data_IF_998993273543
#
_entry.id   IF_998993273543
#
_cell.length_a   1.000
_cell.length_b   1.000
_cell.length_c   1.000
_cell.angle_alpha   90.00
_cell.angle_beta   90.00
_cell.angle_gamma   90.00
#
_symmetry.space_group_name_H-M   'P 1'
#
loop_
_entity.id
_entity.type
_entity.pdbx_description
1 polymer ?
#
# COMPACT_ATOMS: atom_id res chain seq x y z
N UNK A 1 -55.73 5.41 -7.54
CA UNK A 1 -54.90 5.62 -8.72
C UNK A 1 -53.55 5.54 -9.15
N UNK A 2 -53.34 5.08 -10.35
CA UNK A 2 -52.24 5.19 -10.93
C UNK A 2 -50.71 6.14 -10.31
N UNK A 3 -49.53 5.56 -9.71
CA UNK A 3 -48.31 6.81 -9.75
C UNK A 3 -48.04 7.38 -10.95
N UNK A 4 -48.39 8.61 -10.94
CA UNK A 4 -47.47 9.00 -12.44
C UNK A 4 -45.73 9.12 -12.68
N UNK A 5 -45.15 8.41 -12.56
CA UNK A 5 -43.93 8.10 -12.99
C UNK A 5 -43.06 9.35 -13.51
N UNK A 6 -43.67 9.98 -14.30
CA UNK A 6 -42.87 11.23 -15.12
C UNK A 6 -43.19 12.39 -14.27
N UNK A 7 -44.38 12.61 -13.30
CA UNK A 7 -44.08 13.63 -12.38
C UNK A 7 -43.19 13.44 -11.65
N UNK A 8 -42.47 11.96 -10.98
CA UNK A 8 -41.32 11.64 -9.69
C UNK A 8 -39.90 11.78 -10.37
N UNK A 9 -39.75 11.64 -11.54
CA UNK A 9 -38.42 11.43 -12.06
C UNK A 9 -37.27 12.67 -12.08
N UNK A 10 -38.30 13.76 -11.94
CA UNK A 10 -37.03 14.90 -11.22
C UNK A 10 -37.02 14.58 -10.08
N UNK A 11 -37.87 14.41 -8.90
CA UNK A 11 -37.58 14.27 -7.44
C UNK A 11 -36.80 12.80 -7.70
N UNK A 12 -36.72 11.32 -8.25
CA UNK A 12 -35.86 10.60 -7.93
C UNK A 12 -34.33 10.90 -8.54
N UNK A 13 -34.44 11.79 -9.39
CA UNK A 13 -32.87 12.19 -9.66
C UNK A 13 -32.17 12.86 -8.51
N UNK A 14 -32.65 13.85 -7.75
CA UNK A 14 -32.47 14.69 -7.13
C UNK A 14 -32.24 13.59 -5.70
N UNK A 15 -33.14 12.47 -5.58
CA UNK A 15 -32.67 11.46 -4.24
C UNK A 15 -31.81 10.47 -4.12
N UNK A 16 -31.14 10.67 -5.81
CA UNK A 16 -30.11 9.44 -5.81
C UNK A 16 -28.53 10.41 -5.23
N UNK A 17 -27.60 9.27 -4.33
CA UNK A 17 -26.57 9.44 -3.97
C UNK A 17 -25.59 9.48 -5.24
N UNK A 18 -25.82 8.80 -6.08
CA UNK A 18 -24.71 9.24 -7.43
C UNK A 18 -25.66 10.66 -8.39
N UNK A 19 -24.17 11.17 -8.48
CA UNK A 19 -24.22 12.37 -9.90
C UNK A 19 -24.61 11.90 -10.91
N UNK A 20 -25.70 12.69 -11.32
CA UNK A 20 -26.61 12.39 -13.19
C UNK A 20 -25.83 13.49 -13.62
N UNK A 21 -25.30 13.70 -14.59
CA UNK A 21 -24.46 14.90 -15.60
C UNK A 21 -25.29 14.58 -16.73
N UNK A 22 -25.31 15.43 -17.36
CA UNK A 22 -25.73 15.66 -19.05
C UNK A 22 -24.83 16.77 -19.44
N UNK A 23 -24.42 16.04 -20.61
CA UNK A 23 -23.20 16.85 -21.20
C UNK A 23 -23.27 16.86 -22.81
N UNK A 24 -23.43 18.17 -23.39
CA UNK A 24 -23.38 18.10 -24.86
C UNK A 24 -22.49 17.62 -25.73
N UNK A 25 -22.77 17.66 -27.36
CA UNK A 25 -21.80 17.49 -28.17
C UNK A 25 -20.48 18.37 -27.95
N UNK A 26 -20.81 19.36 -27.63
CA UNK A 26 -19.60 20.52 -27.55
C UNK A 26 -18.73 20.19 -26.05
N UNK A 27 -19.23 19.60 -25.18
CA UNK A 27 -18.59 19.02 -23.64
C UNK A 27 -18.71 19.94 -22.94
N UNK A 28 -20.22 21.03 -22.72
CA UNK A 28 -20.79 21.51 -22.02
C UNK A 28 -21.28 20.60 -21.22
N UNK A 29 -21.41 20.79 -19.87
CA UNK A 29 -22.62 20.64 -18.78
C UNK A 29 -23.89 21.37 -19.23
N UNK A 30 -24.74 20.15 -19.16
CA UNK A 30 -26.05 21.07 -19.60
C UNK A 30 -27.01 20.77 -18.11
N UNK A 31 -26.77 19.90 -17.65
CA UNK A 31 -27.44 19.49 -16.40
C UNK A 31 -26.21 19.00 -15.70
N UNK A 32 -27.03 19.45 -14.39
CA UNK A 32 -26.26 18.07 -13.10
C UNK A 32 -27.19 18.24 -11.98
N UNK A 33 -27.14 17.13 -11.35
CA UNK A 33 -28.04 16.49 -10.48
C UNK A 33 -27.71 16.97 -8.78
N UNK A 34 -28.10 17.89 -7.62
CA UNK A 34 -27.79 18.32 -6.40
C UNK A 34 -26.44 17.67 -6.05
N UNK A 35 -26.24 16.58 -6.02
CA UNK A 35 -25.43 15.25 -5.46
C UNK A 35 -23.87 15.66 -5.57
N UNK A 36 -23.85 16.78 -7.37
CA UNK A 36 -22.35 17.11 -7.33
C UNK A 36 -21.71 18.04 -6.34
N UNK A 37 -22.37 18.14 -5.23
CA UNK A 37 -21.63 19.05 -4.19
C UNK A 37 -21.26 18.61 -3.33
N UNK A 38 -21.69 17.34 -3.09
CA UNK A 38 -20.90 16.32 -2.39
C UNK A 38 -19.82 15.50 -3.06
N UNK A 39 -20.41 15.45 -4.28
CA UNK A 39 -19.03 14.93 -4.98
C UNK A 39 -18.07 15.70 -5.61
N UNK A 40 -17.75 16.55 -6.18
CA UNK A 40 -17.04 17.96 -6.52
C UNK A 40 -16.54 18.94 -5.79
N UNK A 41 -17.77 19.49 -5.10
CA UNK A 41 -17.70 20.46 -4.07
C UNK A 41 -18.08 21.99 -4.71
N UNK A 42 -18.97 21.71 -5.81
CA UNK A 42 -19.36 23.26 -6.94
C UNK A 42 -20.42 23.03 -6.60
N UNK A 43 -21.57 24.03 -6.58
CA UNK A 43 -22.62 23.81 -6.76
C UNK A 43 -23.40 23.76 -8.51
N UNK A 44 -24.61 23.40 -8.06
CA UNK A 44 -24.50 22.98 -10.17
C UNK A 44 -24.61 24.08 -10.94
N UNK A 45 -25.01 25.37 -10.82
CA UNK A 45 -24.82 27.13 -10.74
C UNK A 45 -23.33 26.56 -11.53
N UNK A 46 -22.44 26.81 -10.75
CA UNK A 46 -20.82 27.02 -11.20
C UNK A 46 -20.76 25.79 -12.19
N UNK A 47 -21.46 24.79 -12.25
CA UNK A 47 -21.14 23.44 -13.16
C UNK A 47 -21.26 23.82 -14.71
N UNK A 48 -22.94 24.33 -14.67
CA UNK A 48 -23.56 24.33 -16.03
C UNK A 48 -22.90 25.55 -16.32
N UNK A 49 -23.05 25.24 -18.28
CA UNK A 49 -22.21 26.13 -19.05
C UNK A 49 -20.63 26.24 -18.85
N UNK A 50 -19.85 24.95 -18.16
CA UNK A 50 -18.80 24.80 -18.15
C UNK A 50 -18.46 23.58 -19.00
N UNK A 51 -16.58 23.28 -19.73
CA UNK A 51 -16.74 22.17 -20.16
C UNK A 51 -15.87 21.24 -19.07
N UNK A 52 -16.84 19.73 -19.31
CA UNK A 52 -16.76 18.99 -18.03
C UNK A 52 -15.39 18.34 -17.64
N UNK A 53 -14.02 18.55 -19.40
CA UNK A 53 -12.84 18.16 -19.35
C UNK A 53 -12.51 19.13 -18.19
N UNK A 54 -12.64 20.18 -17.73
CA UNK A 54 -11.83 21.20 -16.98
C UNK A 54 -11.78 21.00 -15.70
N UNK A 55 -12.87 19.75 -14.66
CA UNK A 55 -12.21 19.08 -13.62
C UNK A 55 -12.36 17.58 -14.06
N UNK A 56 -11.50 17.48 -14.78
CA UNK A 56 -10.63 16.01 -14.74
C UNK A 56 -9.13 15.77 -14.41
N UNK A 57 -8.81 15.19 -14.07
CA UNK A 57 -7.16 15.34 -14.05
C UNK A 57 -6.27 14.88 -15.30
N UNK A 58 -5.41 15.93 -15.10
CA UNK A 58 -4.37 15.83 -16.54
C UNK A 58 -4.41 14.23 -16.65
N UNK A 59 -3.85 13.61 -16.36
CA UNK A 59 -2.77 12.01 -17.00
C UNK A 59 -4.21 11.54 -17.33
N UNK A 60 -5.56 11.71 -16.86
CA UNK A 60 -7.07 11.09 -17.07
C UNK A 60 -7.22 11.63 -18.65
N UNK A 61 -7.08 12.36 -19.01
CA UNK A 61 -7.39 13.50 -20.37
C UNK A 61 -7.92 12.54 -21.58
N UNK A 62 -6.29 11.93 -21.47
CA UNK A 62 -6.66 10.79 -23.25
C UNK A 62 -7.52 9.44 -22.77
N UNK A 63 -7.27 8.88 -21.75
CA UNK A 63 -8.46 7.60 -21.82
C UNK A 63 -9.49 8.14 -21.62
N UNK A 64 -9.95 9.56 -20.95
CA UNK A 64 -11.26 10.02 -20.76
C UNK A 64 -11.88 10.28 -22.40
N UNK A 65 -11.39 10.97 -23.16
CA UNK A 65 -11.37 11.05 -24.47
C UNK A 65 -11.74 9.82 -25.26
N UNK A 66 -11.42 9.03 -25.32
CA UNK A 66 -11.26 7.55 -25.87
C UNK A 66 -12.37 7.05 -25.21
N UNK A 67 -12.96 7.23 -24.30
CA UNK A 67 -14.39 6.65 -23.63
C UNK A 67 -15.28 7.82 -24.01
N UNK A 68 -15.16 9.33 -23.88
CA UNK A 68 -16.22 10.57 -24.52
C UNK A 68 -16.69 9.65 -26.37
N UNK A 69 -15.84 9.39 -26.90
CA UNK A 69 -15.79 8.72 -28.19
C UNK A 69 -16.68 8.16 -28.67
N UNK A 70 -16.25 6.69 -27.46
CA UNK A 70 -17.10 5.60 -27.74
C UNK A 70 -18.76 5.95 -27.33
N UNK A 71 -18.58 6.31 -25.90
CA UNK A 71 -20.18 6.94 -26.07
C UNK A 71 -20.85 7.71 -26.95
N UNK A 72 -19.81 8.73 -27.74
CA UNK A 72 -20.68 9.52 -28.63
C UNK A 72 -20.98 8.78 -29.90
N UNK A 73 -20.54 7.57 -30.31
CA UNK A 73 -20.68 6.34 -31.61
C UNK A 73 -21.62 5.91 -31.28
N UNK A 74 -22.54 5.96 -30.12
CA UNK A 74 -23.83 4.98 -29.78
C UNK A 74 -23.19 4.06 -28.83
N UNK A 75 -22.08 3.78 -28.23
CA UNK A 75 -21.73 2.55 -27.52
C UNK A 75 -21.90 3.17 -26.16
N UNK A 76 -22.24 2.22 -25.51
CA UNK A 76 -22.55 2.63 -24.01
C UNK A 76 -21.07 2.39 -23.26
N UNK A 77 -21.12 3.18 -22.54
CA UNK A 77 -19.62 2.92 -21.46
C UNK A 77 -19.75 2.47 -20.12
N UNK A 78 -20.09 1.48 -19.20
CA UNK A 78 -20.55 0.77 -18.16
C UNK A 78 -19.18 0.93 -17.41
N UNK A 79 -18.81 1.08 -16.24
CA UNK A 79 -17.89 1.05 -15.43
C UNK A 79 -16.42 1.72 -15.65
N UNK A 80 -16.52 3.16 -16.56
CA UNK A 80 -15.51 3.75 -16.60
C UNK A 80 -14.55 4.33 -15.56
N UNK A 81 -13.70 4.17 -15.10
CA UNK A 81 -12.99 5.07 -14.00
C UNK A 81 -12.18 6.32 -14.27
N UNK A 82 -12.29 7.31 -13.78
CA UNK A 82 -11.74 8.58 -14.20
C UNK A 82 -11.29 9.56 -12.60
N UNK A 83 -10.32 9.87 -12.82
CA UNK A 83 -9.97 10.87 -11.78
C UNK A 83 -10.86 12.33 -12.20
N UNK A 84 -11.50 13.13 -10.83
CA UNK A 84 -11.66 14.25 -10.56
C UNK A 84 -10.89 15.27 -9.89
N UNK A 85 -10.91 16.68 -10.30
CA UNK A 85 -10.38 17.62 -9.33
C UNK A 85 -11.31 17.87 -8.89
N UNK A 86 -11.73 18.11 -7.07
CA UNK A 86 -12.47 18.90 -6.45
C UNK A 86 -12.13 20.20 -6.53
N UNK A 87 -13.47 21.00 -6.25
CA UNK A 87 -13.17 22.36 -6.03
C UNK A 87 -12.10 23.26 -4.24
N UNK A 88 -11.82 21.97 -3.75
CA UNK A 88 -10.77 22.63 -2.84
C UNK A 88 -9.10 21.58 -3.55
N UNK A 89 -9.09 21.39 -4.75
CA UNK A 89 -7.88 20.89 -5.21
C UNK A 89 -8.09 19.39 -4.94
N UNK A 90 -8.33 18.79 -4.41
CA UNK A 90 -8.36 16.89 -3.61
C UNK A 90 -8.98 16.46 -5.22
N UNK A 91 -8.22 15.25 -5.04
CA UNK A 91 -9.15 14.12 -6.14
C UNK A 91 -9.97 13.33 -5.69
N UNK A 92 -10.64 12.92 -6.51
CA UNK A 92 -11.92 12.09 -6.46
C UNK A 92 -12.34 11.49 -7.78
N UNK A 93 -12.61 9.86 -7.44
CA UNK A 93 -12.26 8.82 -8.20
C UNK A 93 -13.91 8.80 -8.48
N UNK A 94 -14.03 8.62 -9.83
CA UNK A 94 -15.49 8.37 -10.48
C UNK A 94 -15.79 7.44 -11.13
N UNK A 95 -16.65 6.54 -10.74
CA UNK A 95 -17.04 5.77 -11.39
C UNK A 95 -18.15 6.06 -12.42
N UNK A 96 -18.09 5.84 -13.91
CA UNK A 96 -19.36 6.25 -14.62
C UNK A 96 -19.81 5.04 -15.59
N UNK A 97 -21.34 5.41 -15.52
CA UNK A 97 -22.09 4.73 -17.05
C UNK A 97 -22.40 6.29 -17.52
N UNK A 98 -22.00 5.81 -19.08
CA UNK A 98 -22.58 6.84 -19.77
C UNK A 98 -23.02 5.85 -21.19
N UNK A 99 -24.48 6.60 -21.50
CA UNK A 99 -24.78 6.29 -22.87
C UNK A 99 -25.07 7.69 -23.27
N UNK A 100 -25.34 7.55 -24.58
CA UNK A 100 -25.63 8.66 -25.96
C UNK A 100 -27.05 8.73 -25.91
N UNK A 101 -27.82 9.91 -26.32
CA UNK A 101 -28.84 10.22 -26.22
C UNK A 101 -28.89 11.16 -27.58
N UNK A 102 -29.69 10.43 -28.63
CA UNK A 102 -29.72 11.01 -29.87
C UNK A 102 -31.01 11.89 -29.85
N UNK A 103 -31.90 11.45 -28.85
CA UNK A 103 -33.70 12.89 -28.81
C UNK A 103 -32.69 13.96 -28.38
N UNK A 104 -31.45 14.08 -27.18
CA UNK A 104 -31.39 15.14 -26.56
C UNK A 104 -29.93 15.47 -27.17
N UNK A 105 -29.57 14.98 -28.11
CA UNK A 105 -27.95 14.92 -29.10
C UNK A 105 -26.97 15.76 -27.95
N UNK A 106 -27.66 14.82 -26.32
CA UNK A 106 -26.33 14.91 -25.29
C UNK A 106 -26.12 13.35 -24.87
N UNK A 107 -24.77 13.61 -24.29
CA UNK A 107 -24.18 12.51 -23.21
C UNK A 107 -24.78 12.29 -21.77
N UNK A 108 -25.26 11.49 -21.48
CA UNK A 108 -25.76 10.83 -19.98
C UNK A 108 -25.06 10.55 -19.10
N UNK A 109 -24.79 10.30 -18.00
CA UNK A 109 -23.51 10.18 -17.01
C UNK A 109 -24.10 10.10 -15.95
N UNK A 110 -24.25 8.56 -15.44
CA UNK A 110 -24.06 8.85 -13.82
C UNK A 110 -22.84 8.48 -13.29
N UNK A 111 -22.37 9.51 -12.34
CA UNK A 111 -21.07 9.38 -11.63
C UNK A 111 -21.65 9.09 -9.76
N UNK A 112 -20.66 7.90 -9.94
CA UNK A 112 -20.38 7.52 -8.70
C UNK A 112 -19.01 7.84 -7.56
N UNK A 113 -18.87 8.04 -6.72
CA UNK A 113 -17.67 8.31 -6.09
C UNK A 113 -17.29 7.30 -5.09
N UNK A 114 -15.83 6.56 -5.84
CA UNK A 114 -15.56 5.47 -5.41
C UNK A 114 -14.13 5.47 -4.61
N UNK A 115 -13.80 7.25 -4.52
CA UNK A 115 -12.75 7.10 -3.11
C UNK A 115 -12.59 6.62 -2.31
N UNK A 116 -13.37 6.50 -1.19
CA UNK A 116 -13.34 5.74 -0.20
C UNK A 116 -13.13 4.18 -0.56
N UNK A 117 -14.20 3.37 -1.55
CA UNK A 117 -13.73 2.61 -1.94
C UNK A 117 -12.65 1.75 -2.28
N UNK A 118 -12.06 2.58 -3.19
CA UNK A 118 -10.48 2.35 -3.28
C UNK A 118 -9.17 2.64 -2.42
N UNK A 119 -9.86 3.50 -1.84
CA UNK A 119 -8.21 3.89 -0.67
C UNK A 119 -8.83 2.52 -0.10
N UNK A 120 -9.60 1.97 0.49
CA UNK A 120 -10.04 0.91 1.66
C UNK A 120 -9.31 -0.37 0.94
N UNK A 121 -9.62 -0.69 -0.43
CA UNK A 121 -8.75 -1.52 -1.14
C UNK A 121 -7.51 -1.61 -1.19
N UNK A 122 -6.69 -0.15 -1.37
CA UNK A 122 -5.63 0.19 -1.84
C UNK A 122 -5.09 0.00 0.08
N UNK A 123 -5.89 0.13 1.11
CA UNK A 123 -5.15 0.27 2.55
C UNK A 123 -5.26 -1.09 2.47
N UNK A 124 -6.13 -2.53 2.28
CA UNK A 124 -6.31 -3.81 2.49
C UNK A 124 -5.33 -4.25 2.44
N UNK A 125 -4.96 -4.36 0.60
CA UNK A 125 -3.94 -5.04 -0.13
C UNK A 125 -2.34 -4.42 0.49
N UNK A 126 -2.78 -3.09 0.81
CA UNK A 126 -1.18 -2.55 1.50
C UNK A 126 -1.39 -3.49 3.15
N UNK A 127 -2.27 -3.67 3.80
CA UNK A 127 -1.92 -4.21 5.06
C UNK A 127 -2.11 -6.43 4.85
N UNK A 128 -2.40 -6.49 3.87
CA UNK A 128 -2.14 -7.78 3.63
C UNK A 128 -0.76 -8.24 3.95
N UNK A 129 0.45 -7.12 2.84
CA UNK A 129 1.38 -7.48 2.34
C UNK A 129 2.57 -6.17 2.97
N UNK A 130 1.88 -5.57 4.16
CA UNK A 130 3.63 -4.70 5.09
C UNK A 130 2.27 -4.98 6.66
N UNK A 131 3.49 -4.42 7.46
CA UNK A 131 3.83 -3.91 8.36
C UNK A 131 3.30 -2.76 8.60
N UNK A 132 2.11 -2.37 8.88
CA UNK A 132 1.58 -1.08 9.43
C UNK A 132 2.31 0.11 9.88
N UNK A 133 3.14 -0.61 11.25
CA UNK A 133 4.05 0.04 11.69
C UNK A 133 5.47 1.00 11.12
N UNK A 134 6.25 -0.39 10.54
CA UNK A 134 7.32 0.09 9.80
C UNK A 134 7.62 0.10 8.69
N UNK A 135 5.95 -0.08 7.73
CA UNK A 135 6.17 -0.67 6.13
C UNK A 135 6.66 -1.20 5.52
N UNK A 136 7.30 -2.15 6.18
CA UNK A 136 7.92 -3.59 5.51
C UNK A 136 7.49 -4.29 4.98
N UNK A 137 7.84 -5.50 4.69
CA UNK A 137 6.99 -6.92 4.46
C UNK A 137 6.58 -7.38 5.32
N UNK A 138 5.21 -7.80 5.70
CA UNK A 138 4.77 -8.43 6.75
C UNK A 138 4.93 -9.63 6.34
N UNK A 139 4.86 -10.39 7.65
CA UNK A 139 5.14 -12.22 7.48
C UNK A 139 4.95 -12.97 6.51
N UNK A 140 3.31 -12.71 5.49
CA UNK A 140 2.65 -12.76 4.36
C UNK A 140 3.82 -12.92 3.45
N UNK A 141 4.01 -11.24 2.88
CA UNK A 141 4.93 -11.14 1.86
C UNK A 141 6.20 -11.73 2.28
N UNK A 142 6.96 -11.46 3.23
CA UNK A 142 8.25 -12.81 3.41
C UNK A 142 8.27 -14.27 3.48
N UNK A 143 6.84 -14.68 3.91
CA UNK A 143 6.85 -16.23 2.69
C UNK A 143 6.75 -16.72 1.90
N UNK A 144 5.99 -15.83 1.24
CA UNK A 144 5.95 -15.74 -0.52
C UNK A 144 6.66 -15.47 -1.39
N UNK A 145 7.78 -14.18 -0.72
CA UNK A 145 8.97 -14.08 -1.34
C UNK A 145 10.35 -15.40 -1.19
N UNK A 146 10.46 -15.40 0.25
CA UNK A 146 11.32 -16.94 0.51
C UNK A 146 10.82 -18.32 -0.45
N UNK A 147 9.49 -18.39 -0.79
CA UNK A 147 9.27 -19.79 -1.26
C UNK A 147 9.71 -19.50 -2.98
N UNK A 148 9.10 -18.16 -3.44
CA UNK A 148 9.80 -17.95 -4.31
C UNK A 148 11.44 -17.56 -4.93
N UNK A 149 11.84 -17.16 -3.76
CA UNK A 149 13.55 -17.56 -3.79
C UNK A 149 14.27 -18.85 -3.47
N UNK A 150 13.52 -19.55 -2.70
CA UNK A 150 13.76 -20.92 -2.75
C UNK A 150 13.57 -22.29 -3.94
N UNK A 151 12.33 -21.56 -5.18
CA UNK A 151 12.03 -22.28 -5.94
C UNK A 151 12.97 -21.72 -6.85
N UNK A 152 13.64 -20.51 -6.95
CA UNK A 152 14.71 -20.05 -7.78
C UNK A 152 16.21 -20.81 -7.57
N UNK A 153 16.71 -20.74 -6.30
CA UNK A 153 17.64 -21.30 -5.89
C UNK A 153 17.89 -22.61 -6.23
N UNK A 154 16.65 -23.91 -6.08
CA UNK A 154 16.68 -25.26 -6.48
C UNK A 154 16.57 -25.18 -7.86
N UNK A 155 16.58 -24.28 -8.72
CA UNK A 155 16.50 -24.31 -9.96
C UNK A 155 17.93 -24.28 -11.00
N UNK A 156 18.51 -23.36 -9.98
CA UNK A 156 19.47 -22.34 -10.19
C UNK A 156 20.90 -22.70 -9.75
N UNK A 157 20.51 -24.02 -8.84
CA UNK A 157 21.84 -24.39 -7.93
C UNK A 157 22.28 -23.19 -7.47
N UNK A 158 21.58 -22.61 -6.43
CA UNK A 158 22.03 -21.31 -5.95
C UNK A 158 21.97 -21.03 -4.60
N UNK A 159 22.58 -20.89 -3.42
CA UNK A 159 22.35 -20.69 -2.09
C UNK A 159 21.62 -19.68 -1.72
N UNK A 160 21.00 -19.28 -0.44
CA UNK A 160 20.04 -18.22 0.46
C UNK A 160 20.77 -18.02 1.77
N UNK A 161 20.52 -17.64 2.02
CA UNK A 161 20.59 -16.74 3.84
C UNK A 161 19.27 -16.03 4.00
N UNK A 162 18.60 -16.81 5.43
CA UNK A 162 17.66 -16.44 5.89
C UNK A 162 18.39 -15.78 7.01
N UNK A 163 18.29 -14.81 7.48
CA UNK A 163 18.33 -14.13 9.13
C UNK A 163 17.05 -13.54 9.62
N UNK A 164 17.22 -13.73 11.02
CA UNK A 164 16.14 -13.74 11.97
C UNK A 164 16.73 -13.00 13.46
N UNK A 165 16.04 -12.15 13.57
CA UNK A 165 16.61 -11.12 14.27
C UNK A 165 15.53 -10.52 15.18
N UNK A 166 16.21 -10.11 16.34
CA UNK A 166 15.43 -9.77 17.78
C UNK A 166 16.19 -8.75 18.50
N UNK A 167 15.53 -7.38 18.50
CA UNK A 167 15.81 -6.58 19.44
C UNK A 167 16.11 -6.73 20.68
N UNK A 168 17.11 -6.70 21.47
CA UNK A 168 17.42 -7.18 22.82
C UNK A 168 17.25 -5.80 23.40
N UNK A 169 16.16 -6.22 24.78
CA UNK A 169 15.86 -5.34 25.44
C UNK A 169 14.90 -4.27 25.25
N UNK A 170 14.01 -4.56 24.39
CA UNK A 170 13.02 -3.71 23.82
C UNK A 170 11.88 -3.72 24.77
N UNK A 171 11.42 -4.28 25.51
CA UNK A 171 10.35 -4.39 26.54
C UNK A 171 10.97 -3.43 27.24
N UNK A 172 12.24 -3.68 27.74
CA UNK A 172 13.07 -2.08 29.14
C UNK A 172 12.70 -0.91 28.19
N UNK A 173 12.72 -0.55 26.46
CA UNK A 173 12.41 0.80 25.97
C UNK A 173 11.12 0.87 26.10
N UNK A 174 10.30 0.06 26.13
CA UNK A 174 8.69 0.40 26.57
C UNK A 174 8.55 0.74 27.64
N UNK A 175 9.13 0.01 28.25
CA UNK A 175 8.31 -0.17 30.05
C UNK A 175 9.40 1.47 30.39
N UNK A 176 10.49 1.93 30.42
CA UNK A 176 10.77 3.13 30.56
C UNK A 176 10.75 4.56 29.81
N UNK A 177 10.37 4.20 28.88
CA UNK A 177 10.12 5.69 27.97
C UNK A 177 8.30 5.25 27.15
N UNK A 178 8.03 4.43 27.38
CA UNK A 178 6.58 3.93 26.53
C UNK A 178 6.69 3.88 25.46
N UNK A 179 5.10 3.08 24.86
CA UNK A 179 4.99 2.18 23.47
C UNK A 179 5.29 2.94 22.11
N UNK A 180 4.76 4.52 22.13
CA UNK A 180 5.06 5.13 21.36
C UNK A 180 6.99 5.82 20.67
N UNK A 181 7.21 6.23 21.70
CA UNK A 181 8.90 5.97 21.74
C UNK A 181 9.60 4.38 21.24
N UNK A 182 9.05 3.26 21.91
CA UNK A 182 9.11 1.73 21.34
C UNK A 182 9.14 1.97 20.01
N UNK A 183 7.73 2.12 18.89
CA UNK A 183 7.27 2.13 18.17
C UNK A 183 8.40 3.29 17.36
N UNK A 184 8.97 4.38 17.54
CA UNK A 184 9.37 5.41 16.73
C UNK A 184 10.97 4.80 16.66
N UNK A 185 11.66 4.19 17.87
CA UNK A 185 12.69 3.22 17.73
C UNK A 185 12.68 2.27 16.85
N UNK A 186 11.68 1.06 16.74
CA UNK A 186 11.24 0.16 15.47
C UNK A 186 11.44 0.51 14.20
N UNK A 187 10.69 1.80 14.21
CA UNK A 187 11.14 2.43 12.67
C UNK A 187 12.16 3.13 12.48
N UNK A 188 13.14 3.38 13.21
CA UNK A 188 14.92 3.88 12.77
C UNK A 188 15.08 2.63 12.68
N UNK A 189 15.10 1.58 13.21
CA UNK A 189 15.54 0.37 13.22
C UNK A 189 15.51 -0.69 11.33
N UNK A 190 14.48 -0.52 11.30
CA UNK A 190 13.47 -0.99 10.54
C UNK A 190 14.01 0.08 9.15
N UNK A 191 14.26 1.22 9.00
CA UNK A 191 15.17 1.96 7.90
C UNK A 191 16.69 1.93 7.66
N UNK A 192 17.06 1.11 9.09
CA UNK A 192 18.41 1.37 8.99
C UNK A 192 18.81 -0.26 8.17
N UNK A 193 17.98 -1.43 8.27
CA UNK A 193 17.74 -2.83 8.34
C UNK A 193 17.64 -2.64 6.39
N UNK A 194 16.93 -1.93 5.76
CA UNK A 194 16.48 -1.58 4.92
C UNK A 194 17.67 -1.39 3.74
N UNK A 195 18.30 -0.38 4.22
CA UNK A 195 19.07 0.78 3.69
C UNK A 195 20.75 -0.73 3.71
N UNK A 196 20.50 -1.26 4.74
CA UNK A 196 21.45 -2.53 4.94
C UNK A 196 21.87 -3.44 3.70
N UNK A 197 20.16 -4.12 3.78
CA UNK A 197 19.84 -4.98 2.74
C UNK A 197 20.10 -4.69 1.24
N UNK A 198 19.69 -3.67 1.23
CA UNK A 198 19.01 -2.96 -0.30
C UNK A 198 18.45 -3.44 -1.18
N UNK A 199 18.56 -3.57 -2.38
CA UNK A 199 16.85 -3.77 -3.63
C UNK A 199 17.13 -5.03 -3.18
N UNK A 200 18.57 -6.05 -3.50
CA UNK A 200 18.45 -7.82 -3.48
C UNK A 200 18.21 -8.23 -2.85
N UNK A 201 17.92 -7.84 -1.31
CA UNK A 201 17.25 -8.62 -0.09
C UNK A 201 15.85 -8.34 -0.18
N UNK A 202 15.14 -9.04 0.85
CA UNK A 202 14.15 -8.25 1.89
C UNK A 202 14.46 -8.33 3.16
N UNK A 203 13.54 -7.29 3.56
CA UNK A 203 13.25 -6.91 5.26
C UNK A 203 11.93 -7.43 5.58
N UNK A 204 11.62 -8.09 6.60
CA UNK A 204 10.40 -8.07 7.10
C UNK A 204 10.23 -7.71 8.28
N UNK A 205 8.94 -7.56 9.23
CA UNK A 205 8.84 -7.63 10.35
C UNK A 205 8.23 -8.76 10.82
N UNK A 206 8.42 -9.62 11.58
CA UNK A 206 7.29 -10.75 12.03
C UNK A 206 6.15 -10.98 12.81
N UNK A 207 6.73 -9.59 13.70
CA UNK A 207 5.49 -8.65 14.95
C UNK A 207 6.27 -8.31 16.00
N UNK A 208 6.33 -7.59 16.97
CA UNK A 208 7.14 -7.07 18.21
C UNK A 208 8.18 -6.80 17.67
N UNK A 209 9.24 -6.89 18.30
CA UNK A 209 10.79 -6.68 17.73
C UNK A 209 11.47 -7.60 17.05
N UNK A 210 11.09 -8.10 16.50
CA UNK A 210 11.34 -9.43 15.56
C UNK A 210 11.21 -9.20 14.14
N UNK A 211 12.20 -8.76 13.36
CA UNK A 211 12.74 -8.63 11.88
C UNK A 211 13.14 -10.17 11.50
N UNK A 212 13.13 -10.13 9.93
CA UNK A 212 13.55 -11.31 9.11
C UNK A 212 14.23 -10.76 8.03
N UNK A 213 15.95 -10.84 7.49
CA UNK A 213 16.16 -10.70 6.34
C UNK A 213 16.42 -12.03 5.94
N UNK A 214 16.51 -12.22 4.69
CA UNK A 214 16.19 -12.57 3.08
C UNK A 214 17.39 -12.04 2.40
N UNK A 215 18.64 -12.86 2.04
CA UNK A 215 19.72 -12.67 1.47
C UNK A 215 19.81 -13.91 -0.01
N UNK A 216 19.07 -13.30 -0.80
CA UNK A 216 19.30 -14.14 -2.49
C UNK A 216 20.74 -14.57 -2.29
N UNK A 217 21.28 -15.23 -3.50
CA UNK A 217 22.11 -15.47 -3.98
C UNK A 217 23.59 -15.22 -2.90
N UNK A 218 23.78 -15.56 -1.81
CA UNK A 218 24.71 -15.87 -1.17
C UNK A 218 25.42 -16.84 -1.17
N UNK A 219 27.05 -17.15 -1.57
CA UNK A 219 27.11 -18.08 -2.21
C UNK A 219 28.26 -18.80 -1.07
N UNK A 220 28.71 -18.03 -0.24
CA UNK A 220 29.95 -18.37 1.35
C UNK A 220 29.22 -17.97 2.55
N UNK A 221 29.64 -18.91 3.64
CA UNK A 221 29.45 -18.67 4.79
C UNK A 221 30.32 -17.50 5.20
N UNK A 222 31.39 -16.62 4.48
CA UNK A 222 31.94 -15.59 5.19
C UNK A 222 31.27 -14.32 4.43
N UNK A 223 30.29 -14.67 3.29
CA UNK A 223 29.51 -13.28 2.82
C UNK A 223 28.67 -12.99 3.88
N UNK A 224 27.97 -14.11 4.33
CA UNK A 224 26.54 -14.24 5.47
C UNK A 224 27.31 -13.61 6.52
N UNK A 225 28.22 -13.83 6.98
CA UNK A 225 29.01 -12.97 8.10
C UNK A 225 29.64 -11.72 8.49
N UNK A 226 29.88 -11.61 7.24
CA UNK A 226 30.16 -9.59 6.48
C UNK A 226 28.69 -9.40 6.87
N UNK A 227 27.47 -9.64 6.19
CA UNK A 227 26.38 -9.17 5.98
C UNK A 227 25.94 -9.48 7.71
N UNK A 228 26.20 -10.27 8.61
CA UNK A 228 25.65 -9.74 9.93
C UNK A 228 26.43 -9.07 10.49
N UNK A 229 27.74 -9.09 10.68
CA UNK A 229 28.56 -7.79 11.29
C UNK A 229 28.47 -6.60 10.98
N UNK A 230 27.72 -6.21 9.62
CA UNK A 230 27.23 -5.20 9.36
C UNK A 230 26.25 -4.47 9.43
N UNK A 231 25.25 -5.51 9.45
CA UNK A 231 23.99 -4.96 10.79
C UNK A 231 24.14 -4.80 11.74
N UNK A 232 24.88 -5.71 12.43
CA UNK A 232 24.73 -5.57 14.20
C UNK A 232 25.75 -4.54 14.20
N UNK A 233 26.46 -4.05 13.70
CA UNK A 233 27.41 -2.45 13.06
C UNK A 233 26.33 -1.23 13.03
N UNK A 234 25.22 -1.41 12.10
CA UNK A 234 24.77 -0.64 11.58
C UNK A 234 23.80 -0.20 12.79
N UNK A 235 23.19 -1.43 13.37
CA UNK A 235 21.88 -1.66 14.45
C UNK A 235 22.20 -1.21 15.61
N UNK A 236 23.66 -0.69 16.13
CA UNK A 236 24.52 -0.63 17.50
C UNK A 236 25.10 0.96 17.26
N UNK A 237 24.16 2.25 15.98
CA UNK A 237 24.83 3.52 16.49
C UNK A 237 23.98 3.87 17.25
N UNK A 238 24.40 4.91 17.40
CA UNK A 238 23.61 5.45 18.62
C UNK A 238 22.13 6.43 17.71
N UNK A 239 21.12 6.10 18.48
CA UNK A 239 20.10 6.70 18.34
C UNK A 239 19.56 8.66 18.34
N UNK A 240 18.92 8.97 17.35
CA UNK A 240 18.90 10.02 17.17
C UNK A 240 18.88 11.31 18.34
N UNK A 241 19.42 12.19 18.43
CA UNK A 241 18.78 13.32 20.01
C UNK A 241 17.22 13.16 20.62
N UNK A 242 16.47 12.81 19.69
CA UNK A 242 15.05 12.55 19.62
C UNK A 242 14.59 11.32 20.99
N UNK A 243 15.53 10.07 21.13
CA UNK A 243 15.91 9.35 22.23
C UNK A 243 16.58 9.37 22.57
N UNK A 244 16.98 10.68 23.23
CA UNK A 244 17.94 10.86 24.44
C UNK A 244 17.20 10.04 25.41
N UNK A 245 18.73 9.18 26.47
CA UNK A 245 18.54 8.54 27.58
C UNK A 245 18.10 6.95 27.28
N UNK A 246 18.29 6.46 26.10
CA UNK A 246 17.82 4.99 25.44
C UNK A 246 19.33 5.10 24.73
N UNK A 247 20.17 4.02 25.81
CA UNK A 247 20.66 3.10 25.15
C UNK A 247 21.55 2.33 23.75
N UNK A 248 22.71 2.71 23.03
CA UNK A 248 22.30 2.00 21.77
C UNK A 248 21.42 0.88 21.93
N UNK A 249 20.74 0.54 20.65
CA UNK A 249 19.98 -0.70 20.50
C UNK A 249 20.97 -1.52 19.96
N UNK A 250 20.85 -2.95 20.67
CA UNK A 250 21.22 -3.74 20.26
C UNK A 250 20.48 -5.68 19.55
N UNK A 251 20.97 -6.07 18.54
CA UNK A 251 19.82 -7.08 18.39
C UNK A 251 21.04 -8.55 18.42
N UNK A 252 20.25 -9.48 18.51
CA UNK A 252 20.55 -11.29 18.30
C UNK A 252 20.35 -11.75 17.44
N UNK A 253 21.26 -12.16 16.27
CA UNK A 253 20.97 -12.69 14.81
C UNK A 253 21.18 -13.98 14.82
N UNK A 254 19.90 -14.87 14.51
CA UNK A 254 19.63 -16.01 14.25
C UNK A 254 20.04 -16.59 12.66
N UNK A 255 20.68 -17.26 11.88
CA UNK A 255 20.96 -17.56 10.76
C UNK A 255 20.62 -19.02 10.34
N UNK A 256 19.78 -19.16 9.04
CA UNK A 256 19.95 -20.35 8.19
C UNK A 256 20.16 -19.95 7.02
N UNK A 257 20.89 -21.36 6.25
CA UNK A 257 21.56 -21.05 4.87
C UNK A 257 20.28 -22.44 4.39
N UNK A 258 20.53 -21.97 2.89
CA UNK A 258 19.77 -23.14 1.87
C UNK A 258 21.02 -23.66 1.39
N UNK A 259 20.78 -24.67 0.57
CA UNK A 259 19.81 -26.15 1.32
C UNK A 259 20.59 -26.33 2.49
N UNK A 260 21.64 -25.87 3.24
CA UNK A 260 22.54 -26.56 4.29
C UNK A 260 21.51 -27.02 5.59
N UNK A 261 20.56 -25.77 6.26
CA UNK A 261 20.33 -25.79 7.35
C UNK A 261 18.84 -26.12 7.20
N UNK A 262 18.16 -26.64 5.87
CA UNK A 262 16.33 -26.68 5.39
C UNK A 262 16.31 -26.65 4.45
N UNK A 263 15.98 -27.75 3.73
CA UNK A 263 15.24 -27.30 2.32
C UNK A 263 13.64 -26.81 2.05
N UNK A 264 13.11 -26.22 2.86
CA UNK A 264 11.88 -25.64 3.11
C UNK A 264 11.73 -24.33 3.53
N UNK A 265 10.78 -23.54 3.32
CA UNK A 265 10.73 -22.15 4.62
C UNK A 265 10.82 -22.15 6.12
N UNK A 266 9.81 -23.34 5.93
CA UNK A 266 9.12 -23.42 7.90
C UNK A 266 10.25 -24.29 8.47
N UNK A 267 11.56 -24.97 7.53
CA UNK A 267 12.73 -25.72 8.67
C UNK A 267 13.89 -24.14 8.62
N UNK A 268 13.86 -23.40 7.52
CA UNK A 268 14.96 -22.26 7.29
C UNK A 268 14.27 -21.34 8.31
N UNK A 269 13.53 -21.07 9.10
CA UNK A 269 12.91 -20.28 9.70
C UNK A 269 12.69 -20.61 11.08
N UNK A 270 12.63 -21.97 11.47
CA UNK A 270 12.82 -22.57 12.63
C UNK A 270 14.46 -22.93 13.15
N UNK A 271 15.29 -23.22 11.66
CA UNK A 271 16.57 -23.39 12.27
C UNK A 271 17.29 -21.50 12.82
N UNK A 272 16.88 -20.85 12.24
CA UNK A 272 17.22 -19.46 12.02
C UNK A 272 16.79 -19.02 13.67
N UNK A 273 15.42 -19.03 13.99
CA UNK A 273 14.85 -18.45 15.02
C UNK A 273 15.51 -19.04 16.16
N UNK A 274 15.96 -20.69 16.04
CA UNK A 274 16.43 -21.28 17.29
C UNK A 274 17.81 -20.89 17.92
N UNK A 275 18.80 -20.63 16.51
CA UNK A 275 19.80 -20.07 16.32
C UNK A 275 20.35 -18.82 17.29
N UNK A 276 19.18 -17.82 17.03
CA UNK A 276 19.17 -16.19 17.04
C UNK A 276 19.06 -16.60 18.62
N UNK A 277 18.04 -17.66 19.16
CA UNK A 277 17.12 -17.94 20.78
C UNK A 277 18.71 -18.28 21.75
N UNK A 278 19.48 -19.47 21.14
CA UNK A 278 20.83 -19.57 21.60
C UNK A 278 21.84 -18.23 21.67
N UNK A 279 22.08 -17.46 20.78
CA UNK A 279 22.79 -16.03 20.63
C UNK A 279 22.07 -15.24 22.09
N UNK A 280 21.09 -15.23 21.98
CA UNK A 280 19.82 -14.03 23.12
C UNK A 280 20.30 -15.08 24.58
N UNK A 281 20.15 -16.21 24.47
CA UNK A 281 20.42 -16.52 25.90
C UNK A 281 21.81 -16.59 26.65
N UNK A 282 23.17 -16.96 25.44
CA UNK A 282 24.79 -16.71 25.30
C UNK A 282 24.65 -15.09 26.38
N UNK A 283 23.93 -14.34 25.47
CA UNK A 283 24.41 -12.91 26.03
C UNK A 283 23.87 -12.81 27.51
N UNK A 284 22.62 -12.98 27.51
CA UNK A 284 21.75 -12.97 29.12
C UNK A 284 22.76 -13.91 30.09
N UNK A 285 23.45 -14.25 29.81
CA UNK A 285 24.57 -15.61 30.66
C UNK A 285 25.94 -14.36 30.75
N UNK A 286 26.28 -13.84 30.21
CA UNK A 286 27.43 -12.89 30.09
C UNK A 286 27.38 -11.41 30.55
N UNK A 287 26.05 -10.51 30.27
CA UNK A 287 25.92 -9.10 31.32
C UNK A 287 25.66 -9.55 32.33
#
# INVERSE_FOLDING_TARGET
MPVDLQALYPRLIHLMLDTVFVVDRDNQIVFVSDACKALLGYEACELIGTPITRYMHPDDLAATRASIMRVMNGQPHYDFCNRYLRKDGSVVHILWSACWSDEAQARIGVARDVTAQRKAEDELRFLAHHDPLTRLANRAMFNERLDTALAAARRHNRRLALLFLDINDFKQINDNHGHSVGDRVLCTLARRLERCVGAAGTVARMGGDEFTVLLPDCPSPEAIATHVQHILAVMAEPLDAEFAGIDAPSCSIGVARFPEDGNDADMLLRHADGHMYRIKRQRAATG
#
